data_IF_255794095706
#
_entry.id   IF_255794095706
#
_cell.length_a   1.000
_cell.length_b   1.000
_cell.length_c   1.000
_cell.angle_alpha   90.00
_cell.angle_beta   90.00
_cell.angle_gamma   90.00
#
_symmetry.space_group_name_H-M   'P 1'
#
loop_
_entity.id
_entity.type
_entity.pdbx_description
1 polymer ?
#
# COMPACT_ATOMS: atom_id res chain seq x y z
N UNK A 1 -28.75 -14.29 -61.22
CA UNK A 1 -28.03 -15.16 -59.75
C UNK A 1 -27.22 -14.39 -58.75
N UNK A 2 -28.00 -14.63 -57.78
CA UNK A 2 -27.19 -13.23 -56.78
C UNK A 2 -25.93 -13.86 -56.10
N UNK A 3 -25.18 -13.29 -55.85
CA UNK A 3 -24.02 -13.13 -55.17
C UNK A 3 -24.54 -12.92 -54.00
N UNK A 4 -23.63 -14.19 -53.04
CA UNK A 4 -23.70 -14.03 -51.46
C UNK A 4 -22.56 -13.54 -51.11
N UNK A 5 -22.71 -12.48 -50.73
CA UNK A 5 -21.25 -11.86 -49.68
C UNK A 5 -21.43 -12.12 -48.53
N UNK A 6 -20.71 -13.44 -47.85
CA UNK A 6 -20.53 -13.14 -46.44
C UNK A 6 -19.66 -12.80 -45.46
N UNK A 7 -20.18 -11.90 -44.91
CA UNK A 7 -18.79 -10.75 -44.25
C UNK A 7 -18.73 -11.22 -42.72
N UNK A 8 -17.98 -11.59 -42.76
CA UNK A 8 -17.30 -12.51 -41.80
C UNK A 8 -16.67 -11.88 -40.49
N UNK A 9 -17.11 -10.72 -39.81
CA UNK A 9 -16.76 -9.81 -38.85
C UNK A 9 -16.67 -10.50 -37.37
N UNK A 10 -15.78 -10.97 -36.96
CA UNK A 10 -15.38 -11.68 -35.84
C UNK A 10 -14.49 -10.85 -35.15
N UNK A 11 -15.95 -11.12 -33.61
CA UNK A 11 -15.39 -10.24 -32.65
C UNK A 11 -14.63 -10.39 -32.50
N UNK A 12 -13.28 -9.10 -32.29
CA UNK A 12 -11.74 -9.29 -31.54
C UNK A 12 -12.51 -8.30 -30.38
N UNK A 13 -13.68 -8.20 -29.33
CA UNK A 13 -13.71 -7.52 -28.61
C UNK A 13 -13.45 -8.36 -27.29
N UNK A 14 -12.64 -8.24 -26.15
CA UNK A 14 -13.14 -8.67 -24.94
C UNK A 14 -12.13 -9.18 -24.25
N UNK A 15 -10.80 -9.15 -24.04
CA UNK A 15 -9.31 -9.31 -23.78
C UNK A 15 -8.57 -8.02 -23.03
N UNK A 16 -8.91 -7.10 -23.15
CA UNK A 16 -8.17 -5.95 -23.13
C UNK A 16 -8.95 -5.11 -21.68
N UNK A 17 -10.31 -5.78 -21.25
CA UNK A 17 -10.73 -5.07 -20.04
C UNK A 17 -10.58 -5.03 -18.49
N UNK A 18 -9.45 -6.00 -18.35
CA UNK A 18 -9.34 -6.25 -16.93
C UNK A 18 -8.48 -6.06 -16.16
N UNK A 19 -7.50 -4.54 -16.77
CA UNK A 19 -6.79 -3.41 -16.15
C UNK A 19 -7.44 -2.26 -15.60
N UNK A 20 -8.09 -2.83 -15.07
CA UNK A 20 -9.57 -1.88 -13.62
C UNK A 20 -8.30 -0.59 -13.56
N UNK A 21 -8.21 0.32 -14.17
CA UNK A 21 -7.30 1.56 -13.19
C UNK A 21 -7.49 1.80 -12.58
N UNK A 22 -6.97 1.24 -10.82
CA UNK A 22 -6.63 1.32 -9.61
C UNK A 22 -5.51 2.74 -10.40
N UNK A 23 -6.57 3.97 -9.66
CA UNK A 23 -5.75 5.31 -9.68
C UNK A 23 -4.80 5.37 -8.22
N UNK A 24 -3.53 6.25 -8.34
CA UNK A 24 -2.47 6.25 -7.07
C UNK A 24 -3.43 6.55 -5.83
N UNK A 25 -3.26 5.75 -5.08
CA UNK A 25 -4.09 6.15 -3.95
C UNK A 25 -3.07 6.58 -2.69
N UNK A 26 -2.89 8.02 -2.78
CA UNK A 26 -2.64 8.77 -1.72
C UNK A 26 -3.33 8.87 -0.46
N UNK A 27 -2.82 8.81 0.72
CA UNK A 27 -3.29 8.97 1.81
C UNK A 27 -3.93 10.08 1.93
N UNK A 28 -5.18 10.73 2.36
CA UNK A 28 -6.00 11.59 1.81
C UNK A 28 -5.43 13.01 2.68
N UNK A 29 -4.46 12.83 3.77
CA UNK A 29 -3.96 13.63 4.42
C UNK A 29 -2.74 12.98 5.21
N UNK A 30 -1.50 13.56 4.79
CA UNK A 30 -0.48 13.30 5.54
C UNK A 30 -0.55 14.02 6.76
N UNK A 31 -1.39 13.09 7.82
CA UNK A 31 -1.69 13.55 9.39
C UNK A 31 -0.50 14.21 10.15
N UNK A 32 -0.38 15.56 10.24
CA UNK A 32 1.28 15.27 11.14
C UNK A 32 0.78 14.75 12.52
N UNK A 33 1.57 13.73 12.71
CA UNK A 33 1.66 13.29 13.96
C UNK A 33 2.76 14.14 14.23
N UNK A 34 2.41 14.36 14.89
CA UNK A 34 3.27 16.00 16.40
C UNK A 34 3.97 16.73 15.18
N UNK A 35 3.52 17.07 13.65
CA UNK A 35 4.29 18.36 13.15
C UNK A 35 5.09 17.19 11.85
N UNK A 36 4.62 16.09 11.90
CA UNK A 36 5.58 14.99 10.88
C UNK A 36 4.41 15.13 9.70
N UNK A 37 4.65 15.23 9.02
CA UNK A 37 3.46 15.01 7.71
C UNK A 37 4.02 13.58 6.55
N UNK A 38 3.55 12.57 6.80
CA UNK A 38 4.12 11.26 6.29
C UNK A 38 2.89 10.93 5.54
N UNK A 39 2.86 10.83 3.99
CA UNK A 39 2.15 10.20 2.86
C UNK A 39 2.43 8.60 2.18
N UNK A 40 1.67 7.76 2.89
CA UNK A 40 1.71 6.87 2.44
C UNK A 40 0.68 6.89 0.86
N UNK A 41 1.76 6.19 -0.02
CA UNK A 41 1.37 6.16 -1.34
C UNK A 41 1.33 4.85 -2.24
N UNK A 42 0.30 4.11 -2.60
CA UNK A 42 0.11 3.13 -3.36
C UNK A 42 0.00 3.05 -4.58
N UNK A 43 0.75 3.22 -5.59
CA UNK A 43 0.59 3.51 -7.33
C UNK A 43 -0.10 2.54 -7.83
N UNK A 44 -1.31 2.58 -8.62
CA UNK A 44 -2.30 1.69 -8.73
C UNK A 44 -2.13 0.77 -9.82
N UNK A 45 -0.96 1.50 -10.86
CA UNK A 45 -0.38 0.62 -11.76
C UNK A 45 0.49 -0.47 -11.45
N UNK A 46 0.43 -0.67 -10.11
CA UNK A 46 1.21 -1.95 -9.30
C UNK A 46 0.79 -3.36 -8.38
N UNK A 47 -0.38 -2.94 -8.57
CA UNK A 47 -1.21 -3.86 -8.01
C UNK A 47 -1.28 -5.17 -8.99
N UNK A 48 -0.12 -5.87 -9.08
CA UNK A 48 0.09 -6.58 -10.33
C UNK A 48 -0.37 -8.28 -9.92
N UNK A 49 -1.24 -8.97 -10.45
CA UNK A 49 -1.87 -10.27 -10.55
C UNK A 49 -0.85 -10.83 -11.04
N UNK A 50 0.96 -11.15 -10.76
CA UNK A 50 1.42 -11.19 -11.82
C UNK A 50 2.34 -12.92 -11.23
N UNK A 51 1.69 -13.29 -9.91
CA UNK A 51 1.91 -14.65 -9.28
C UNK A 51 0.58 -15.43 -9.75
N UNK A 52 0.83 -16.93 -10.24
CA UNK A 52 -0.15 -17.74 -10.01
C UNK A 52 -0.78 -17.66 -8.79
N UNK A 53 -1.58 -17.45 -8.24
CA UNK A 53 -2.78 -17.08 -6.91
C UNK A 53 -2.52 -18.76 -6.30
N UNK A 54 -1.09 -18.67 -5.50
CA UNK A 54 -0.89 -20.13 -4.87
C UNK A 54 -1.99 -19.92 -3.17
N UNK A 55 -2.43 -18.84 -2.48
CA UNK A 55 -3.76 -18.80 -1.43
C UNK A 55 -4.04 -17.64 -1.49
N UNK A 56 -4.78 -17.76 -1.46
CA UNK A 56 -6.44 -16.24 -1.30
C UNK A 56 -5.78 -14.87 -1.75
N UNK A 57 -6.33 -14.97 -3.09
CA UNK A 57 -6.80 -13.58 -3.54
C UNK A 57 -5.74 -12.39 -3.05
N UNK A 58 -4.72 -12.47 -3.00
CA UNK A 58 -3.21 -11.45 -2.78
C UNK A 58 -2.97 -10.45 -3.62
N UNK A 59 -3.32 -9.35 -3.44
CA UNK A 59 -2.83 -8.35 -4.45
C UNK A 59 -1.17 -7.32 -4.08
N UNK A 60 -0.31 -7.49 -4.71
CA UNK A 60 1.13 -7.32 -4.35
C UNK A 60 1.26 -5.85 -4.51
N UNK A 61 1.31 -5.04 -3.36
CA UNK A 61 1.69 -3.61 -4.44
C UNK A 61 3.39 -2.76 -3.47
N UNK A 62 3.70 -1.65 -4.42
CA UNK A 62 4.41 -0.86 -3.66
C UNK A 62 4.30 0.32 -3.00
N UNK A 63 3.98 -0.07 -1.49
CA UNK A 63 3.71 1.12 -0.78
C UNK A 63 5.23 2.18 -0.07
N UNK A 64 4.78 3.61 -0.98
CA UNK A 64 5.64 4.44 -0.70
C UNK A 64 5.53 5.33 0.92
N UNK A 65 6.22 5.45 1.60
CA UNK A 65 6.32 6.41 2.68
C UNK A 65 7.01 7.50 2.72
N UNK A 66 6.45 8.73 2.33
CA UNK A 66 7.24 9.79 1.97
C UNK A 66 7.24 10.92 3.03
N UNK A 67 8.55 11.30 3.96
CA UNK A 67 8.30 12.42 4.41
C UNK A 67 8.60 13.86 4.32
N UNK A 68 7.23 14.55 4.20
CA UNK A 68 6.72 15.75 3.32
C UNK A 68 6.91 16.83 4.66
N UNK A 69 7.20 16.50 5.60
CA UNK A 69 6.74 17.70 6.56
C UNK A 69 8.92 18.20 6.73
N UNK A 70 8.42 19.65 7.23
CA UNK A 70 10.04 20.31 7.45
C UNK A 70 11.05 19.38 8.15
N UNK A 71 10.82 18.56 8.69
CA UNK A 71 11.98 18.29 9.62
C UNK A 71 12.23 16.61 9.33
N UNK A 72 13.27 16.11 10.06
CA UNK A 72 13.15 14.74 9.95
C UNK A 72 12.49 13.69 10.86
N UNK A 73 11.89 12.40 10.23
CA UNK A 73 11.35 11.53 11.16
C UNK A 73 11.97 10.26 11.41
N UNK A 74 11.14 9.34 12.43
CA UNK A 74 11.93 8.31 12.68
C UNK A 74 10.94 7.15 12.66
N UNK A 75 11.50 6.37 11.93
CA UNK A 75 10.04 5.24 11.41
C UNK A 75 10.63 4.28 12.22
N UNK A 76 10.27 2.74 12.88
CA UNK A 76 10.87 1.45 13.60
C UNK A 76 10.85 0.57 12.14
N UNK A 77 12.21 -0.08 12.36
CA UNK A 77 12.42 -1.02 11.51
C UNK A 77 12.79 -2.16 11.64
N UNK A 78 12.60 -3.48 11.04
CA UNK A 78 13.10 -4.94 11.05
C UNK A 78 13.75 -5.25 10.01
N UNK A 79 15.19 -5.09 10.67
CA UNK A 79 16.59 -5.09 9.66
C UNK A 79 16.29 -4.15 8.52
N UNK A 80 15.87 -4.65 7.44
CA UNK A 80 16.38 -3.15 6.55
C UNK A 80 14.54 -2.90 6.16
N UNK A 81 13.74 -3.42 6.42
CA UNK A 81 12.57 -2.67 5.99
C UNK A 81 11.61 -2.23 7.40
N UNK A 82 10.82 -1.39 6.71
CA UNK A 82 9.92 -0.71 7.68
C UNK A 82 8.81 -1.74 8.23
N UNK A 83 8.88 -1.21 9.88
CA UNK A 83 7.06 -2.34 10.34
C UNK A 83 6.36 -1.70 10.08
N UNK A 84 5.27 -2.18 9.18
CA UNK A 84 4.13 -1.37 8.27
C UNK A 84 2.93 -3.02 9.03
N UNK A 85 2.16 -2.58 9.31
CA UNK A 85 1.14 -3.17 9.91
C UNK A 85 -0.51 -2.92 8.33
N UNK A 86 -0.86 -3.91 7.92
CA UNK A 86 -2.27 -3.57 7.57
C UNK A 86 -3.27 -3.68 8.22
N UNK A 87 -4.30 -3.61 8.21
CA UNK A 87 -5.95 -3.07 9.04
C UNK A 87 -6.49 -3.33 7.56
N UNK A 88 -7.76 -3.88 7.58
CA UNK A 88 -9.13 -4.68 7.60
C UNK A 88 -10.01 -4.08 7.60
N UNK A 89 -11.00 -3.58 6.79
CA UNK A 89 -12.23 -3.18 6.95
C UNK A 89 -13.37 -4.38 7.64
N UNK A 90 -13.55 -4.27 8.49
CA UNK A 90 -14.56 -5.88 8.79
C UNK A 90 -15.28 -5.28 10.02
N UNK A 91 -16.96 -5.66 9.36
CA UNK A 91 -17.85 -5.50 10.55
C UNK A 91 -18.27 -3.88 10.89
N UNK A 92 -17.69 -3.41 10.05
CA UNK A 92 -17.51 -1.36 10.49
C UNK A 92 -16.38 -1.00 11.15
N UNK A 93 -15.71 -1.96 11.47
CA UNK A 93 -14.33 -1.56 12.56
C UNK A 93 -12.79 -2.11 11.75
N UNK A 94 -11.89 -1.36 12.02
CA UNK A 94 -10.68 -1.84 11.46
C UNK A 94 -9.90 -2.76 12.25
N UNK A 95 -9.57 -3.32 11.55
CA UNK A 95 -8.86 -4.80 12.27
C UNK A 95 -7.72 -4.67 11.56
N UNK A 96 -6.58 -5.48 12.71
CA UNK A 96 -5.28 -5.87 12.12
C UNK A 96 -5.36 -7.33 10.89
N UNK A 97 -4.73 -6.92 9.62
CA UNK A 97 -4.47 -8.05 9.07
C UNK A 97 -3.10 -8.85 9.00
N UNK A 98 -3.50 -10.15 9.01
CA UNK A 98 -2.29 -10.63 8.85
C UNK A 98 -1.42 -11.47 9.89
N UNK A 99 -0.52 -11.91 10.37
CA UNK A 99 0.07 -12.29 11.49
C UNK A 99 0.67 -11.41 12.01
N UNK A 100 0.84 -11.20 13.35
CA UNK A 100 1.56 -10.38 14.11
C UNK A 100 3.00 -10.13 13.30
N UNK A 101 3.59 -8.73 13.88
CA UNK A 101 5.05 -8.56 12.80
C UNK A 101 6.07 -9.44 14.09
N UNK A 102 6.58 -10.35 13.31
CA UNK A 102 8.13 -11.27 14.48
C UNK A 102 8.94 -10.89 13.71
N UNK A 103 9.42 -9.77 14.69
CA UNK A 103 10.87 -9.08 14.18
C UNK A 103 12.41 -9.97 14.71
N UNK A 104 12.77 -11.11 13.66
CA UNK A 104 13.95 -12.29 13.96
C UNK A 104 15.09 -11.19 14.50
N UNK A 105 15.23 -9.65 14.02
CA UNK A 105 16.74 -8.90 14.41
C UNK A 105 16.04 -8.04 15.31
N UNK A 106 17.05 -7.08 16.24
CA UNK A 106 16.56 -5.97 17.11
C UNK A 106 16.44 -4.89 15.95
N UNK A 107 14.85 -4.63 16.56
CA UNK A 107 14.26 -3.38 15.57
C UNK A 107 15.65 -2.52 15.53
N UNK A 108 15.30 -1.28 14.41
CA UNK A 108 16.24 -0.11 14.76
C UNK A 108 15.29 0.82 14.29
N UNK A 109 15.46 2.03 13.82
CA UNK A 109 15.20 3.15 13.64
C UNK A 109 15.71 3.71 12.65
N UNK A 110 14.74 4.13 11.03
CA UNK A 110 15.21 4.50 9.90
C UNK A 110 15.17 5.76 10.29
N UNK A 111 15.76 7.19 9.93
CA UNK A 111 15.46 8.42 10.37
C UNK A 111 15.34 9.07 8.47
N UNK A 112 14.06 9.49 8.10
CA UNK A 112 14.12 9.81 6.89
C UNK A 112 13.60 11.58 7.05
N UNK A 113 14.85 12.25 5.64
CA UNK A 113 15.04 13.66 5.94
C UNK A 113 13.98 14.14 5.18
N UNK A 114 13.40 15.63 5.58
CA UNK A 114 12.42 16.38 4.61
C UNK A 114 12.59 15.67 2.82
N UNK A 115 11.59 15.64 2.26
CA UNK A 115 11.36 14.89 1.33
C UNK A 115 11.69 13.45 0.66
N UNK A 116 12.55 12.91 2.07
CA UNK A 116 13.17 11.20 1.77
C UNK A 116 12.20 10.42 1.89
N UNK A 117 12.01 9.23 1.16
CA UNK A 117 10.89 8.00 1.08
C UNK A 117 11.36 6.56 1.56
N UNK A 118 10.81 5.86 1.76
CA UNK A 118 11.42 4.42 1.68
C UNK A 118 10.13 3.86 0.54
N UNK A 119 10.73 2.49 0.37
CA UNK A 119 9.68 1.44 -0.50
C UNK A 119 9.43 0.53 0.44
N UNK A 120 8.41 -0.47 0.28
CA UNK A 120 7.68 -1.54 0.86
C UNK A 120 7.25 -2.33 -0.05
N UNK A 121 7.37 -3.23 -0.54
CA UNK A 121 6.71 -4.39 -1.47
C UNK A 121 5.46 -4.47 -0.37
N UNK A 122 4.28 -4.80 -0.32
CA UNK A 122 3.34 -5.85 0.61
C UNK A 122 1.99 -6.37 -0.41
N UNK A 123 2.05 -7.55 0.78
CA UNK A 123 0.85 -8.14 0.01
C UNK A 123 -0.37 -7.63 0.50
N UNK A 124 -1.69 -7.29 -0.27
CA UNK A 124 -2.91 -7.36 0.32
C UNK A 124 -4.03 -8.29 0.42
N UNK A 125 -4.55 -8.56 1.68
CA UNK A 125 -5.63 -9.01 1.31
C UNK A 125 -6.81 -8.59 0.97
N UNK A 126 -7.44 -9.79 -0.15
CA UNK A 126 -9.30 -8.54 -0.95
C UNK A 126 -9.82 -7.91 0.64
N UNK A 127 -10.47 -7.07 -0.06
CA UNK A 127 -11.30 -6.08 0.60
C UNK A 127 -10.82 -4.72 0.78
N UNK A 128 -11.17 -4.32 1.76
CA UNK A 128 -11.28 -2.89 1.96
C UNK A 128 -10.08 -2.90 3.67
N UNK A 129 -8.93 -2.15 2.72
CA UNK A 129 -7.20 -2.26 3.35
C UNK A 129 -7.12 -0.98 3.94
N UNK A 130 -5.92 -0.62 5.27
CA UNK A 130 -5.10 0.72 4.95
C UNK A 130 -3.76 -0.23 5.81
N UNK A 131 -2.71 0.65 5.22
CA UNK A 131 -1.36 0.23 6.20
C UNK A 131 -1.37 1.34 6.92
N UNK A 132 -1.22 1.31 8.26
CA UNK A 132 -0.74 1.96 9.31
C UNK A 132 0.98 1.50 9.87
N UNK A 133 1.39 2.52 10.36
CA UNK A 133 2.92 3.36 10.77
C UNK A 133 2.87 3.36 12.01
N UNK A 134 4.18 3.17 12.89
CA UNK A 134 4.88 4.31 13.95
C UNK A 134 5.49 5.03 13.27
N UNK A 135 5.27 6.34 13.80
CA UNK A 135 6.17 7.44 13.67
C UNK A 135 6.66 7.88 14.57
N UNK A 136 7.98 8.77 14.57
CA UNK A 136 8.22 9.52 15.99
C UNK A 136 8.99 10.58 15.39
N UNK A 137 8.99 11.81 15.90
CA UNK A 137 9.61 12.87 15.39
C UNK A 137 11.38 12.75 16.46
N UNK A 138 11.94 11.86 17.27
CA UNK A 138 12.94 11.67 17.79
C UNK A 138 13.08 10.21 17.56
N UNK A 139 14.34 10.27 16.87
CA UNK A 139 15.46 8.59 17.69
C UNK A 139 15.08 8.72 18.61
N UNK A 140 14.96 7.39 18.82
CA UNK A 140 14.68 6.95 20.49
C UNK A 140 12.83 6.15 20.61
N UNK A 141 12.61 7.32 19.49
CA UNK A 141 10.33 7.06 19.36
C UNK A 141 9.99 6.79 20.35
N UNK A 142 10.23 7.78 21.60
CA UNK A 142 9.73 8.16 22.32
C UNK A 142 8.56 9.08 22.72
N UNK A 143 7.98 9.80 21.32
CA UNK A 143 7.28 10.31 20.84
C UNK A 143 6.08 9.71 19.79
N UNK A 144 6.59 8.22 19.70
CA UNK A 144 6.17 7.95 18.84
C UNK A 144 4.39 7.88 18.69
N UNK A 145 3.73 7.78 17.36
CA UNK A 145 2.22 7.72 17.19
C UNK A 145 2.20 7.35 15.63
N UNK A 146 0.37 6.78 15.62
CA UNK A 146 0.57 5.91 14.28
C UNK A 146 -0.14 6.79 13.38
N UNK A 147 0.84 7.30 11.76
CA UNK A 147 0.18 7.16 10.74
C UNK A 147 -0.31 6.48 10.01
N UNK A 148 -1.42 6.58 8.85
CA UNK A 148 -2.15 5.84 8.85
C UNK A 148 -2.50 6.05 7.13
N UNK A 149 -2.62 4.91 6.06
CA UNK A 149 -2.95 5.63 4.95
C UNK A 149 -4.65 5.51 4.39
N UNK A 150 -4.68 6.42 3.33
CA UNK A 150 -6.09 6.18 2.70
C UNK A 150 -6.95 4.49 3.23
N UNK A 151 -7.96 4.03 3.14
CA UNK A 151 -8.44 3.44 2.69
C UNK A 151 -8.33 3.01 1.24
N UNK A 152 -8.17 1.89 0.91
CA UNK A 152 -8.09 1.27 -0.15
C UNK A 152 -8.52 0.12 -0.44
N UNK A 153 -9.40 0.11 -1.51
CA UNK A 153 -10.64 -1.66 -2.28
C UNK A 153 -9.66 -2.15 -2.96
N UNK A 154 -9.57 -3.56 -2.35
CA UNK A 154 -8.54 -4.49 -3.27
C UNK A 154 -9.86 -5.48 -3.57
N UNK A 155 -9.64 -6.11 -4.97
CA UNK A 155 -10.35 -6.78 -5.20
C UNK A 155 -10.12 -7.93 -4.56
#
# INVERSE_FOLDING_TARGET
>A
MRRSSVVLSFVLLACASACSHILDVTSPDAHPVRGIELSIVIPGSCLLTCAPVLADHQALAIVRVVNRGGQASYVQTCGTQAMLVEQQYVLGQWVNSGAAIICPVTPRQLSLAPGDSIRVNWYFASGRSRIVLGVGGRADLSDAALAAAAAIDVP
#
